data_IF_537347108166
#
_entry.id   IF_537347108166
#
_cell.length_a   1.000
_cell.length_b   1.000
_cell.length_c   1.000
_cell.angle_alpha   90.00
_cell.angle_beta   90.00
_cell.angle_gamma   90.00
#
_symmetry.space_group_name_H-M   'P 1'
#
loop_
_entity.id
_entity.type
_entity.pdbx_description
1 polymer ?
#
# COMPACT_ATOMS: atom_id res chain seq x y z
N UNK A 1 0.10 -10.75 -5.07
CA UNK A 1 -0.76 -9.09 -5.82
C UNK A 1 -2.34 -9.14 -6.22
N UNK A 2 -1.61 -9.91 -7.74
CA UNK A 2 -3.28 -9.90 -9.05
C UNK A 2 -4.37 -10.46 -8.10
N UNK A 3 -4.48 -11.22 -7.01
CA UNK A 3 -5.90 -12.03 -6.43
C UNK A 3 -6.00 -10.86 -6.17
N UNK A 4 -5.34 -10.21 -5.28
CA UNK A 4 -6.50 -9.06 -4.63
C UNK A 4 -6.80 -7.85 -5.53
N UNK A 5 -5.97 -6.97 -6.04
CA UNK A 5 -6.28 -6.10 -7.04
C UNK A 5 -7.26 -6.55 -8.21
N UNK A 6 -7.14 -8.11 -8.59
CA UNK A 6 -8.32 -8.70 -9.67
C UNK A 6 -10.14 -8.38 -8.69
N UNK A 7 -10.02 -9.39 -7.58
CA UNK A 7 -10.91 -9.27 -6.80
C UNK A 7 -11.40 -7.94 -5.88
N UNK A 8 -11.03 -7.43 -5.92
CA UNK A 8 -11.54 -6.10 -5.18
C UNK A 8 -12.16 -5.09 -5.73
N UNK A 9 -12.10 -4.85 -7.03
CA UNK A 9 -13.32 -3.76 -7.46
C UNK A 9 -13.33 -4.13 -9.28
N UNK A 10 -14.25 -4.76 -9.82
CA UNK A 10 -14.15 -4.24 -11.35
C UNK A 10 -13.85 -2.58 -11.92
N UNK A 11 -14.48 -1.82 -11.12
CA UNK A 11 -14.14 -0.64 -11.26
C UNK A 11 -12.83 -0.07 -11.86
N UNK A 12 -12.78 0.26 -13.12
CA UNK A 12 -11.36 1.25 -13.61
C UNK A 12 -10.80 2.20 -12.87
N UNK A 13 -12.16 2.77 -12.01
CA UNK A 13 -11.72 4.16 -11.00
C UNK A 13 -11.28 3.17 -9.42
N UNK A 14 -11.18 2.14 -9.67
CA UNK A 14 -10.83 1.65 -8.44
C UNK A 14 -9.23 2.00 -7.47
N UNK A 15 -9.18 2.24 -6.35
CA UNK A 15 -8.12 2.44 -5.84
C UNK A 15 -7.79 1.30 -4.58
N UNK A 16 -6.71 0.89 -5.15
CA UNK A 16 -5.98 -0.40 -4.03
C UNK A 16 -5.34 0.20 -2.71
N UNK A 17 -5.32 0.57 -1.52
CA UNK A 17 -4.83 0.86 -0.30
C UNK A 17 -3.88 -0.58 0.01
N UNK A 18 -2.66 -0.27 1.06
CA UNK A 18 -2.56 -0.78 1.76
C UNK A 18 -1.46 -0.07 2.71
N UNK A 19 -1.16 -0.42 3.89
CA UNK A 19 -0.43 -0.18 4.91
C UNK A 19 1.60 -1.00 5.11
N UNK A 20 2.21 0.04 4.85
CA UNK A 20 3.74 -1.01 4.69
C UNK A 20 4.45 -0.44 6.64
N UNK A 21 4.65 -1.35 7.08
CA UNK A 21 5.61 -0.58 8.67
C UNK A 21 6.64 0.14 8.20
N UNK A 22 7.57 0.97 8.54
CA UNK A 22 8.86 1.60 8.27
C UNK A 22 9.66 0.42 8.64
N UNK A 23 10.03 -0.03 9.57
CA UNK A 23 10.58 -1.52 9.70
C UNK A 23 10.97 -2.10 9.19
N UNK A 24 9.97 -2.21 7.61
CA UNK A 24 10.17 -3.17 6.23
C UNK A 24 10.74 -2.44 5.27
N UNK A 25 11.55 -2.01 4.82
CA UNK A 25 11.59 -1.07 3.74
C UNK A 25 11.95 -2.46 2.49
N UNK A 26 11.91 -3.21 2.74
CA UNK A 26 11.79 -4.11 1.77
C UNK A 26 10.50 -4.55 0.71
N UNK A 27 10.12 -4.53 1.87
CA UNK A 27 7.94 -4.72 1.58
C UNK A 27 7.63 -3.37 0.66
N UNK A 28 7.86 -2.29 1.69
CA UNK A 28 7.94 -1.22 0.48
C UNK A 28 8.48 -1.27 -0.72
N UNK A 29 9.79 -0.88 -1.16
CA UNK A 29 10.19 -1.52 -2.71
C UNK A 29 9.63 -2.12 -3.19
N UNK A 30 9.27 -3.48 -2.43
CA UNK A 30 8.55 -4.59 -3.51
C UNK A 30 7.22 -4.27 -3.79
N UNK A 31 6.08 -2.97 -3.21
CA UNK A 31 4.87 -2.48 -3.60
C UNK A 31 4.93 -1.39 -4.40
N UNK A 32 6.51 -0.64 -4.44
CA UNK A 32 6.79 0.31 -5.26
C UNK A 32 6.58 0.20 -6.87
N UNK A 33 7.54 -1.35 -6.67
CA UNK A 33 7.55 -2.09 -7.87
C UNK A 33 6.80 -2.89 -8.24
N UNK A 34 5.22 -2.80 -8.21
CA UNK A 34 4.23 -3.09 -8.64
C UNK A 34 3.71 -2.17 -8.68
N UNK A 35 3.93 -0.81 -8.91
CA UNK A 35 3.39 0.36 -8.97
C UNK A 35 2.19 0.98 -7.82
N UNK A 36 2.29 0.40 -6.49
CA UNK A 36 2.01 1.77 -6.01
C UNK A 36 2.87 2.61 -5.66
N UNK A 37 2.71 4.23 -4.90
CA UNK A 37 3.13 4.97 -4.13
C UNK A 37 2.44 5.31 -2.86
N UNK A 38 3.77 6.07 -2.21
CA UNK A 38 3.59 5.99 -0.72
C UNK A 38 2.76 7.60 -0.94
N UNK A 39 1.42 7.85 -0.41
CA UNK A 39 0.24 8.98 -0.24
C UNK A 39 0.55 8.89 1.22
N UNK A 40 1.17 8.74 1.83
CA UNK A 40 0.93 9.02 3.25
C UNK A 40 1.28 9.03 4.45
N UNK A 41 1.94 8.88 5.24
CA UNK A 41 2.41 7.89 6.77
C UNK A 41 1.10 8.26 7.97
N UNK A 42 1.29 7.04 8.45
CA UNK A 42 0.20 6.84 9.55
C UNK A 42 1.51 6.61 11.09
N UNK A 43 1.77 7.97 11.59
CA UNK A 43 2.34 7.58 12.59
C UNK A 43 1.41 7.06 13.62
N UNK A 44 2.98 5.93 14.45
CA UNK A 44 1.92 5.34 15.22
C UNK A 44 0.56 4.37 15.21
N UNK A 45 0.40 4.19 14.17
CA UNK A 45 -1.36 3.42 13.57
C UNK A 45 -1.32 1.75 14.19
N UNK A 46 -0.67 1.15 14.13
CA UNK A 46 -0.51 -0.08 14.45
C UNK A 46 0.15 -0.49 15.69
N UNK A 47 1.48 0.16 15.77
CA UNK A 47 2.37 -0.31 17.04
C UNK A 47 2.65 1.08 17.66
N UNK A 48 2.79 1.31 18.68
CA UNK A 48 3.17 2.82 18.80
C UNK A 48 4.94 3.02 18.61
N UNK A 49 5.59 3.83 18.54
CA UNK A 49 6.93 4.00 18.07
C UNK A 49 6.96 3.43 16.21
N UNK A 50 6.26 2.74 15.68
CA UNK A 50 6.41 2.20 14.76
C UNK A 50 5.57 3.06 13.31
N UNK A 51 6.06 3.89 12.47
CA UNK A 51 5.16 4.64 11.30
C UNK A 51 5.01 3.72 10.03
N UNK A 52 4.02 3.88 10.21
CA UNK A 52 3.00 3.05 8.64
C UNK A 52 3.10 3.84 7.32
N UNK A 53 3.39 3.42 6.49
CA UNK A 53 3.71 3.93 4.84
C UNK A 53 2.13 3.66 4.45
N UNK A 54 1.31 4.55 4.04
CA UNK A 54 -0.10 4.34 2.89
C UNK A 54 0.09 4.39 1.62
N UNK A 55 0.47 3.19 1.21
CA UNK A 55 0.77 2.88 0.08
C UNK A 55 -0.73 2.52 -1.18
N UNK A 56 -1.01 3.64 -2.53
CA UNK A 56 -1.65 3.27 -3.14
C UNK A 56 -1.49 3.13 -4.76
N UNK A 57 -2.49 2.41 -5.39
CA UNK A 57 -2.18 2.37 -6.64
C UNK A 57 -3.52 1.90 -6.92
N UNK A 58 -3.64 2.94 -8.54
CA UNK A 58 -5.22 2.64 -9.11
C UNK A 58 -4.74 1.97 -10.24
N UNK A 59 -6.59 1.58 -10.64
CA UNK A 59 -6.36 0.18 -11.75
C UNK A 59 -5.69 0.81 -12.86
N UNK A 60 -5.28 0.22 -13.54
CA UNK A 60 -4.63 0.73 -15.10
C UNK A 60 -5.09 -0.48 -16.43
#
# INVERSE_FOLDING_TARGET
MKFFEDNASDSSSAKYFLTVDDFNPRAKKLYENLGYKCVGELPGFYKKGINCYLMMKRRG
#
